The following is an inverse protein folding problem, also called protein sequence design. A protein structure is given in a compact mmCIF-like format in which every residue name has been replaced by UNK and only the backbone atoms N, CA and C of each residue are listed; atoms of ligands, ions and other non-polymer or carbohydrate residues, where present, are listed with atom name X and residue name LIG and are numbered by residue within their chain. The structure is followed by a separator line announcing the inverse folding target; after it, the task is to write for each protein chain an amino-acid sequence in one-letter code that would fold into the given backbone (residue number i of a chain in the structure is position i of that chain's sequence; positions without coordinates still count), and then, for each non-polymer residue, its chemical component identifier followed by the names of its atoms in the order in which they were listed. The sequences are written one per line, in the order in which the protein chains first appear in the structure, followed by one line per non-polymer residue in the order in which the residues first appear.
data_IF_696431891852
#
_entry.id   IF_696431891852
#
_cell.length_a   1.000
_cell.length_b   1.000
_cell.length_c   1.000
_cell.angle_alpha   90.00
_cell.angle_beta   90.00
_cell.angle_gamma   90.00
#
_symmetry.space_group_name_H-M   'P 1'
#
loop_
_entity.id
_entity.type
_entity.pdbx_description
1 polymer ?
#
# COMPACT_ATOMS: atom_id res chain seq x y z
N UNK A 1 -3.37 18.16 13.26
CA UNK A 1 -4.27 17.51 11.80
C UNK A 1 -4.61 18.07 10.59
N UNK A 2 -5.00 19.12 10.67
CA UNK A 2 -5.71 19.76 9.67
C UNK A 2 -4.86 19.87 8.41
N UNK A 3 -3.57 20.17 8.99
CA UNK A 3 -2.28 20.25 7.84
C UNK A 3 -1.95 18.82 7.46
N UNK A 4 -2.13 18.07 8.08
CA UNK A 4 -2.03 16.27 7.00
C UNK A 4 -3.56 16.26 6.54
N UNK A 5 -4.30 16.73 6.92
CA UNK A 5 -5.59 16.47 5.75
C UNK A 5 -5.42 17.06 4.65
N UNK A 6 -5.36 18.39 4.57
CA UNK A 6 -4.72 19.14 3.49
C UNK A 6 -4.03 18.83 3.21
N UNK A 7 -2.33 18.24 3.29
CA UNK A 7 -1.54 17.68 2.38
C UNK A 7 -2.01 15.94 1.69
N UNK A 8 -2.59 15.25 2.66
CA UNK A 8 -3.43 14.05 2.06
C UNK A 8 -4.36 14.38 0.91
N UNK A 9 -5.16 15.33 0.87
CA UNK A 9 -5.97 15.63 -0.33
C UNK A 9 -5.20 16.21 -1.08
N UNK A 10 -3.79 16.41 -1.48
CA UNK A 10 -3.62 16.70 -2.45
C UNK A 10 -2.81 16.04 -3.16
N UNK A 11 -1.85 14.74 -2.03
CA UNK A 11 -1.23 13.72 -2.40
C UNK A 11 -2.72 13.08 -3.21
N UNK A 12 -3.59 13.19 -2.38
CA UNK A 12 -4.71 12.14 -3.71
C UNK A 12 -5.36 11.93 -4.52
N UNK A 13 -4.35 13.02 -5.34
CA UNK A 13 -4.82 13.63 -7.15
C UNK A 13 -3.61 12.86 -7.06
N UNK A 14 -2.96 12.85 -6.83
CA UNK A 14 -1.32 12.11 -7.81
C UNK A 14 -1.77 10.70 -8.01
N UNK A 15 -1.23 10.11 -8.61
CA UNK A 15 -0.98 8.71 -9.18
C UNK A 15 -0.09 7.74 -8.88
N UNK A 16 0.92 8.41 -8.45
CA UNK A 16 1.92 7.64 -7.76
C UNK A 16 1.82 7.40 -6.37
N UNK A 17 2.52 5.91 -5.85
CA UNK A 17 2.29 5.30 -4.59
C UNK A 17 2.36 6.27 -3.33
N UNK A 18 1.37 6.16 -2.57
CA UNK A 18 1.54 6.64 -1.64
C UNK A 18 1.89 6.04 0.12
N UNK A 19 2.64 6.31 0.69
CA UNK A 19 3.33 5.77 1.52
C UNK A 19 3.06 6.50 2.66
N UNK A 20 2.15 6.20 3.61
CA UNK A 20 1.76 6.47 5.10
C UNK A 20 2.30 5.64 6.22
N UNK A 21 3.11 6.58 7.01
CA UNK A 21 3.85 6.71 8.14
C UNK A 21 2.80 6.62 9.64
N UNK A 22 2.69 5.94 10.52
CA UNK A 22 2.78 6.46 11.74
C UNK A 22 2.12 5.09 12.61
N UNK A 23 2.28 5.38 14.04
CA UNK A 23 1.92 4.63 14.93
C UNK A 23 1.06 3.80 14.78
N UNK A 24 0.76 2.90 15.62
CA UNK A 24 -1.03 1.51 15.76
C UNK A 24 -1.97 2.54 16.23
N UNK A 25 -3.26 2.11 15.48
CA UNK A 25 -4.02 3.27 15.70
C UNK A 25 -3.82 4.61 15.76
N UNK A 26 -3.43 5.25 14.50
CA UNK A 26 -2.97 6.31 14.28
C UNK A 26 -4.51 6.58 13.31
N UNK A 27 -4.94 5.75 12.67
CA UNK A 27 -5.87 5.63 11.65
C UNK A 27 -5.42 5.99 10.15
N UNK A 28 -3.94 5.04 10.18
CA UNK A 28 -3.50 5.17 8.64
C UNK A 28 -4.51 4.51 7.29
N UNK A 29 -5.19 3.24 7.90
CA UNK A 29 -6.38 2.88 7.26
C UNK A 29 -7.45 3.84 6.87
N UNK A 30 -7.84 4.45 7.61
CA UNK A 30 -9.18 5.20 7.59
C UNK A 30 -8.57 6.90 6.69
N UNK A 31 -7.15 6.94 6.49
CA UNK A 31 -6.24 8.21 6.13
C UNK A 31 -6.35 7.90 4.77
N UNK A 32 -6.00 6.32 3.98
CA UNK A 32 -5.49 5.61 3.08
C UNK A 32 -7.05 5.75 2.27
N UNK A 33 -7.88 5.04 3.12
CA UNK A 33 -9.40 5.17 2.32
C UNK A 33 -10.00 6.60 1.57
N UNK A 34 -9.41 7.42 2.78
CA UNK A 34 -10.29 8.95 2.44
C UNK A 34 -9.65 9.81 1.37
N UNK A 35 -7.75 8.75 1.48
CA UNK A 35 -7.22 9.30 0.18
C UNK A 35 -7.78 8.90 -0.95
N UNK A 36 -8.11 7.48 -1.15
CA UNK A 36 -8.94 7.17 -2.01
C UNK A 36 -9.90 7.46 -2.94
N UNK A 37 -11.30 7.81 -1.73
CA UNK A 37 -12.24 8.85 -1.97
C UNK A 37 -11.81 10.25 -2.40
N UNK A 38 -10.82 10.70 -2.42
CA UNK A 38 -10.73 12.31 -2.89
C UNK A 38 -9.58 12.06 -3.97
N UNK A 39 -9.28 10.62 -4.31
CA UNK A 39 -8.70 10.92 -5.55
C UNK A 39 -9.34 10.72 -6.94
N UNK A 40 -8.96 10.90 -8.37
CA UNK A 40 -9.54 10.30 -9.37
C UNK A 40 -10.09 9.32 -9.62
N UNK A 41 -9.88 8.03 -8.59
CA UNK A 41 -10.61 6.98 -8.68
C UNK A 41 -11.53 6.59 -7.55
N UNK A 42 -11.81 7.66 -7.11
CA UNK A 42 -13.16 7.54 -5.87
C UNK A 42 -14.03 6.28 -6.03
N UNK A 43 -14.93 6.29 -7.78
CA UNK A 43 -15.66 5.35 -7.72
C UNK A 43 -15.19 4.23 -8.61
N UNK A 44 -13.97 3.92 -8.10
CA UNK A 44 -13.33 2.61 -8.14
C UNK A 44 -13.28 1.81 -7.37
N UNK A 45 -12.67 0.36 -7.34
CA UNK A 45 -12.49 -0.35 -6.84
C UNK A 45 -11.59 -0.25 -5.77
N UNK A 46 -11.61 -0.27 -4.05
CA UNK A 46 -10.56 0.13 -2.90
C UNK A 46 -10.62 -1.56 -1.89
N UNK A 47 -9.02 -2.05 -2.40
CA UNK A 47 -9.22 -3.35 -1.25
C UNK A 47 -7.91 -3.29 -0.65
N UNK A 48 -7.91 -3.23 0.63
CA UNK A 48 -6.93 -3.66 1.38
C UNK A 48 -6.64 -5.27 2.19
N UNK A 49 -5.24 -4.67 1.82
CA UNK A 49 -5.08 -6.15 2.78
C UNK A 49 -3.48 -5.90 3.84
N UNK A 50 -3.78 -6.32 4.90
CA UNK A 50 -2.79 -6.40 5.98
C UNK A 50 -1.86 -7.47 5.68
N UNK A 51 -0.67 -6.86 5.31
CA UNK A 51 0.53 -7.72 5.21
C UNK A 51 1.09 -8.65 6.09
N UNK A 52 0.82 -8.37 7.43
CA UNK A 52 1.12 -9.14 8.71
C UNK A 52 0.06 -10.06 9.39
N UNK A 53 -1.33 -10.08 8.96
CA UNK A 53 -2.25 -10.52 9.56
C UNK A 53 -2.50 -12.18 9.16
N UNK A 54 -1.80 -12.59 7.73
CA UNK A 54 -1.82 -13.56 7.23
C UNK A 54 -0.68 -14.95 6.40
N UNK A 55 -0.61 -15.73 6.79
CA UNK A 55 0.35 -16.78 6.45
C UNK A 55 0.92 -15.93 4.86
N UNK A 56 2.63 -16.07 4.15
CA UNK A 56 2.65 -15.55 3.35
C UNK A 56 2.42 -16.00 2.24
N UNK A 57 1.91 -17.11 1.71
CA UNK A 57 1.23 -18.01 0.54
C UNK A 57 0.33 -17.34 0.39
N UNK A 58 -0.73 -17.36 1.62
CA UNK A 58 -2.29 -16.43 1.42
C UNK A 58 -2.23 -14.92 1.25
N UNK A 59 -1.37 -13.77 1.60
CA UNK A 59 -0.54 -12.83 0.95
C UNK A 59 -0.14 -12.45 -0.65
N UNK A 60 0.33 -13.62 -0.79
CA UNK A 60 0.92 -13.95 -2.75
C UNK A 60 -0.81 -14.29 -3.40
N UNK A 61 -1.20 -15.18 -2.96
CA UNK A 61 -2.84 -15.57 -3.33
C UNK A 61 -4.08 -14.65 -3.80
N UNK A 62 -3.96 -13.73 -2.86
CA UNK A 62 -5.10 -12.33 -2.35
C UNK A 62 -4.14 -11.68 -3.56
N UNK A 63 -3.25 -11.18 -3.38
CA UNK A 63 -2.63 -10.27 -3.70
C UNK A 63 -3.02 -10.23 -5.46
N UNK A 64 -2.17 -11.77 -6.13
CA UNK A 64 -1.66 -11.84 -7.34
C UNK A 64 -2.89 -12.78 -7.88
N UNK A 65 -3.63 -13.70 -7.13
CA UNK A 65 -4.63 -14.70 -6.96
C UNK A 65 -3.30 -15.88 -7.39
N UNK A 66 -4.82 -16.92 -7.71
CA UNK A 66 -3.80 -18.38 -7.81
C UNK A 66 -5.09 -18.91 -9.23
N UNK A 67 -4.04 -19.15 -10.24
CA UNK A 67 -4.69 -19.94 -11.25
C UNK A 67 -4.73 -21.20 -11.36
N UNK A 68 -4.70 -22.13 -10.49
CA UNK A 68 -5.07 -23.25 -10.32
C UNK A 68 -6.79 -23.96 -9.60
N UNK A 69 -6.62 -22.57 -8.62
CA UNK A 69 -7.95 -22.33 -8.04
C UNK A 69 -8.89 -21.56 -8.85
N UNK A 70 -8.34 -20.57 -9.93
CA UNK A 70 -9.46 -20.05 -10.93
C UNK A 70 -9.61 -18.42 -10.01
N UNK A 71 -9.14 -18.04 -8.94
CA UNK A 71 -8.97 -16.72 -8.05
C UNK A 71 -8.54 -16.12 -8.62
N UNK A 72 -9.20 -14.52 -8.66
CA UNK A 72 -8.73 -13.81 -8.92
C UNK A 72 -8.06 -12.88 -7.90
N UNK A 73 -6.43 -12.13 -8.38
CA UNK A 73 -6.11 -11.70 -7.07
C UNK A 73 -7.04 -10.21 -7.08
N UNK A 74 -6.30 -9.38 -5.87
CA UNK A 74 -7.01 -8.00 -5.43
C UNK A 74 -6.21 -6.80 -6.62
N UNK A 75 -5.21 -7.08 -7.20
CA UNK A 75 -4.34 -6.10 -8.31
C UNK A 75 -5.25 -5.89 -9.54
N UNK A 76 -5.59 -7.37 -10.20
CA UNK A 76 -7.04 -7.87 -10.87
C UNK A 76 -8.20 -7.26 -10.90
N UNK A 77 -9.00 -7.77 -9.58
CA UNK A 77 -10.12 -6.84 -8.77
C UNK A 77 -9.87 -5.62 -8.64
N UNK A 78 -9.28 -5.12 -8.54
CA UNK A 78 -8.74 -3.50 -8.45
C UNK A 78 -8.27 -2.78 -9.41
N UNK A 79 -8.56 -3.22 -10.49
CA UNK A 79 -7.93 -2.42 -11.79
C UNK A 79 -8.87 -1.38 -12.43
N UNK A 80 -8.10 -0.16 -12.42
CA UNK A 80 -8.49 1.33 -12.15
C UNK A 80 -8.67 1.58 -11.10
N UNK A 81 -8.31 1.61 -10.06
CA UNK A 81 -9.08 1.67 -8.83
C UNK A 81 -7.31 1.74 -7.79
N UNK A 82 -8.02 1.45 -5.74
CA UNK A 82 -6.54 1.13 -5.61
C UNK A 82 -6.56 0.24 -4.64
N UNK A 83 -5.21 -0.39 -4.24
CA UNK A 83 -4.79 -1.39 -3.21
C UNK A 83 -3.77 -0.69 -1.93
N UNK A 84 -4.71 -0.83 -0.96
CA UNK A 84 -3.97 -0.74 0.28
C UNK A 84 -3.13 -2.08 0.67
N UNK A 85 -2.15 -1.77 0.34
CA UNK A 85 -1.03 -2.53 1.64
C UNK A 85 -0.71 -1.91 2.93
N UNK A 86 -1.35 -2.43 3.82
CA UNK A 86 -1.19 -1.71 5.55
C UNK A 86 -0.19 -2.60 5.96
N UNK A 87 0.51 -2.54 6.97
CA UNK A 87 2.06 -2.98 7.39
C UNK A 87 2.80 -3.73 6.55
N UNK A 88 3.64 -2.68 5.64
CA UNK A 88 4.41 -3.43 4.37
C UNK A 88 5.41 -3.60 4.95
N UNK A 89 5.64 -3.03 6.08
CA UNK A 89 6.97 -3.35 6.70
C UNK A 89 7.01 -4.87 7.02
N UNK A 90 6.08 -5.59 7.25
CA UNK A 90 5.78 -7.45 7.16
C UNK A 90 6.29 -8.25 5.98
N UNK A 91 6.16 -7.17 4.88
CA UNK A 91 6.24 -8.26 3.78
C UNK A 91 7.73 -8.83 3.90
N UNK A 92 7.48 -10.14 3.46
CA UNK A 92 8.52 -11.28 3.13
C UNK A 92 9.30 -10.32 1.99
N UNK A 93 10.73 -10.96 1.63
CA UNK A 93 11.65 -10.47 1.25
C UNK A 93 11.28 -11.29 -0.14
N UNK A 94 10.82 -12.18 -0.53
CA UNK A 94 9.92 -12.87 -1.83
C UNK A 94 8.35 -11.64 -2.23
N UNK A 95 7.90 -11.71 -1.40
CA UNK A 95 6.95 -10.70 -1.90
C UNK A 95 7.17 -9.44 -2.16
N UNK A 96 8.00 -8.47 -1.50
CA UNK A 96 8.87 -7.25 -1.61
C UNK A 96 9.60 -7.38 -3.32
N UNK A 97 10.33 -8.77 -4.03
CA UNK A 97 10.60 -8.33 -4.96
C UNK A 97 9.24 -8.70 -5.88
N UNK A 98 7.95 -9.53 -5.50
CA UNK A 98 6.95 -9.51 -6.48
C UNK A 98 6.29 -8.09 -6.84
N UNK A 99 6.21 -7.74 -5.73
CA UNK A 99 5.92 -5.69 -5.71
C UNK A 99 6.71 -5.19 -6.50
N UNK A 100 7.82 -5.26 -6.19
CA UNK A 100 8.77 -4.47 -6.84
C UNK A 100 8.74 -4.62 -8.46
N UNK A 101 8.41 -6.15 -8.98
CA UNK A 101 8.35 -5.84 -10.49
C UNK A 101 6.58 -5.42 -11.00
N UNK A 102 5.76 -5.64 -9.75
CA UNK A 102 4.41 -5.34 -10.13
C UNK A 102 4.83 -3.73 -10.23
N UNK A 103 5.51 -2.68 -9.53
CA UNK A 103 5.14 -1.26 -9.55
C UNK A 103 5.64 -1.11 -10.35
N UNK A 104 6.42 -1.59 -11.06
CA UNK A 104 7.47 -0.75 -13.00
C UNK A 104 6.31 -0.36 -13.25
N UNK A 105 5.43 -1.52 -14.02
CA UNK A 105 4.63 -1.21 -15.60
C UNK A 105 2.79 -1.90 -14.93
N UNK A 106 2.67 -2.72 -13.89
CA UNK A 106 1.42 -3.00 -13.19
C UNK A 106 1.15 -4.52 -13.70
N UNK A 107 2.23 -5.06 -14.23
CA UNK A 107 1.87 -6.41 -15.01
C UNK A 107 2.67 -7.31 -13.69
N UNK A 108 2.39 -8.68 -13.70
CA UNK A 108 2.32 -9.46 -12.90
C UNK A 108 1.70 -11.41 -13.23
N UNK A 109 1.81 -12.17 -12.66
CA UNK A 109 1.43 -13.20 -12.78
C UNK A 109 1.04 -14.29 -11.62
N UNK A 110 -0.14 -14.72 -11.61
CA UNK A 110 -0.92 -15.61 -11.23
C UNK A 110 -0.07 -16.29 -10.38
N UNK A 111 -0.43 -17.09 -9.15
CA UNK A 111 0.43 -17.99 -8.77
C UNK A 111 -0.10 -19.32 -9.42
N UNK A 112 1.40 -20.01 -9.98
CA UNK A 112 0.98 -21.26 -10.96
C UNK A 112 0.73 -20.81 -12.32
N UNK A 113 0.60 -19.60 -12.63
CA UNK A 113 0.36 -19.19 -14.20
C UNK A 113 1.67 -18.54 -14.95
N UNK A 114 2.14 -19.16 -16.48
CA UNK A 114 3.13 -18.25 -16.99
C UNK A 114 2.54 -16.78 -17.92
N UNK A 115 1.57 -16.81 -17.69
CA UNK A 115 0.68 -15.95 -18.15
C UNK A 115 0.79 -14.72 -17.24
N UNK A 116 1.00 -12.98 -17.99
CA UNK A 116 1.58 -12.00 -17.15
C UNK A 116 -0.23 -11.04 -17.76
N UNK A 117 -0.39 -10.84 -16.66
CA UNK A 117 -1.89 -9.66 -16.22
C UNK A 117 -1.02 -8.34 -16.06
N UNK A 118 -1.50 -7.43 -16.80
CA UNK A 118 -1.45 -6.29 -16.72
C UNK A 118 -2.64 -5.15 -16.47
N UNK A 119 -2.81 -4.65 -15.14
CA UNK A 119 -3.63 -3.64 -14.80
C UNK A 119 -2.89 -2.19 -14.44
N UNK A 120 -4.42 -1.41 -14.35
CA UNK A 120 -4.22 -0.15 -13.53
C UNK A 120 -4.59 0.46 -11.98
N UNK A 121 -3.06 -0.03 -11.09
CA UNK A 121 -3.64 0.24 -9.91
C UNK A 121 -2.76 1.19 -9.34
N UNK A 122 -3.45 1.87 -8.21
CA UNK A 122 -2.86 2.69 -7.53
C UNK A 122 -2.45 2.03 -6.43
N UNK A 123 -1.17 2.12 -5.92
CA UNK A 123 -0.73 1.61 -4.44
C UNK A 123 -0.62 2.29 -3.76
N UNK A 124 -1.35 2.30 -2.29
CA UNK A 124 -1.16 2.93 -1.01
C UNK A 124 -0.32 1.74 0.12
N UNK A 125 0.46 2.55 0.62
CA UNK A 125 0.81 1.55 1.56
C UNK A 125 1.01 2.37 2.86
N UNK A 126 0.42 1.61 3.97
CA UNK A 126 0.76 2.22 5.55
C UNK A 126 1.85 0.94 6.02
N UNK A 127 2.98 2.00 6.99
CA UNK A 127 3.52 0.84 8.32
C UNK A 127 3.70 1.68 9.21
N UNK A 128 3.61 1.19 10.55
CA UNK A 128 4.11 2.12 11.41
C UNK A 128 5.71 1.69 11.54
N UNK A 129 6.98 1.10 11.09
CA UNK A 129 8.00 0.68 10.97
C UNK A 129 8.72 1.37 10.01
N UNK A 130 10.03 2.19 10.75
CA UNK A 130 11.16 2.87 9.88
C UNK A 130 11.66 1.79 8.26
N UNK A 131 10.93 2.19 7.39
CA UNK A 131 11.68 0.92 6.49
C UNK A 131 13.09 1.10 6.27
N UNK A 132 13.16 2.88 6.19
CA UNK A 132 15.18 2.86 6.27
C UNK A 132 15.73 1.95 7.30
N UNK A 133 15.38 2.09 8.65
CA UNK A 133 16.02 1.17 9.37
C UNK A 133 16.20 -0.45 8.76
N UNK A 134 14.56 -0.95 8.04
CA UNK A 134 14.87 -2.01 7.83
C UNK A 134 15.74 -2.66 6.46
N UNK A 135 15.98 -1.20 5.35
CA UNK A 135 16.88 -1.47 4.64
C UNK A 135 18.09 -1.71 5.28
N UNK A 136 18.51 -1.17 5.72
CA UNK A 136 20.25 -1.02 6.52
C UNK A 136 20.36 -2.63 7.44
N UNK A 137 19.25 -3.12 8.16
CA UNK A 137 19.13 -4.31 8.49
C UNK A 137 18.84 -5.66 7.39
N UNK A 138 18.86 -5.14 6.01
CA UNK A 138 18.76 -6.12 4.95
C UNK A 138 17.14 -6.70 4.76
N UNK A 139 16.33 -6.23 5.64
CA UNK A 139 14.72 -6.98 5.70
C UNK A 139 14.05 -6.30 4.75
N UNK A 140 14.11 -5.05 4.22
CA UNK A 140 13.08 -4.89 3.47
C UNK A 140 14.55 -4.32 1.99
N UNK A 141 13.86 -3.99 1.11
CA UNK A 141 14.82 -3.79 -0.11
C UNK A 141 14.77 -2.30 -0.60
N UNK A 142 15.90 -2.37 -1.01
CA UNK A 142 16.29 -0.80 -1.00
C UNK A 142 15.25 -0.17 -2.16
N UNK A 143 15.36 -0.79 -3.06
CA UNK A 143 14.60 -0.36 -4.60
C UNK A 143 13.36 -0.14 -4.45
N UNK A 144 12.74 -1.06 -4.08
CA UNK A 144 11.37 -0.75 -3.15
C UNK A 144 11.00 0.28 -2.44
N UNK A 145 11.72 0.08 -1.58
CA UNK A 145 12.00 1.23 -0.63
C UNK A 145 11.52 2.90 -1.63
N UNK A 146 12.49 2.69 -2.42
CA UNK A 146 12.64 4.55 -2.93
C UNK A 146 11.36 4.22 -3.97
N UNK A 147 10.95 3.19 -4.45
CA UNK A 147 9.89 3.19 -5.29
C UNK A 147 8.19 3.45 -4.88
N UNK A 148 8.29 2.81 -3.24
CA UNK A 148 7.13 3.39 -2.53
C UNK A 148 7.49 4.85 -2.02
N UNK A 149 8.18 4.91 -1.64
CA UNK A 149 8.45 6.98 -1.10
C UNK A 149 8.77 7.45 -2.05
N UNK A 150 7.82 7.68 -3.06
CA UNK A 150 7.71 8.99 -4.13
C UNK A 150 6.57 9.44 -3.28
N UNK A 151 5.75 9.89 -2.50
CA UNK A 151 4.58 10.64 -2.24
C UNK A 151 4.84 9.64 -0.56
N UNK A 152 5.09 10.53 0.29
CA UNK A 152 5.15 10.35 1.71
C UNK A 152 4.30 10.91 3.10
N UNK A 153 3.69 10.35 3.89
CA UNK A 153 2.46 10.99 4.65
C UNK A 153 3.01 10.56 5.78
N UNK A 154 3.24 11.53 7.02
CA UNK A 154 3.76 11.16 8.28
C UNK A 154 2.23 11.69 8.84
N UNK A 155 1.21 10.12 9.80
CA UNK A 155 0.81 10.74 10.94
C UNK A 155 1.37 11.04 12.39
N UNK A 156 1.21 11.51 13.00
CA UNK A 156 1.56 12.15 13.83
C UNK A 156 1.01 11.54 15.19
N UNK A 157 1.15 10.98 16.31
CA UNK A 157 0.85 10.10 17.46
C UNK A 157 0.00 10.87 18.20
N UNK A 158 -1.03 9.91 18.53
CA UNK A 158 -2.54 10.77 19.03
C UNK A 158 -2.33 11.36 20.21
N UNK A 159 -0.86 11.03 20.94
CA UNK A 159 -0.72 11.96 22.38
C UNK A 159 -0.55 13.43 21.51
N UNK A 160 0.20 13.59 20.69
CA UNK A 160 0.78 15.03 20.00
C UNK A 160 -0.70 15.71 19.35
N UNK A 161 -1.59 15.05 19.26
CA UNK A 161 -3.12 15.51 18.85
C UNK A 161 -3.81 16.66 19.58
N UNK A 162 -3.28 16.10 21.58
CA UNK A 162 -3.27 16.85 22.64
C UNK A 162 -3.72 18.47 22.63
N UNK A 163 -2.67 18.96 21.66
CA UNK A 163 -2.18 20.07 21.75
C UNK A 163 -2.97 20.95 20.92
N UNK A 164 -3.25 21.18 19.69
CA UNK A 164 -3.73 21.34 18.90
C UNK A 164 -5.27 21.53 18.48
N UNK A 165 -5.63 23.05 18.99
CA UNK A 165 -7.62 22.49 18.81
C UNK A 165 -8.01 22.01 17.67
N UNK A 166 -8.65 21.15 18.12
CA UNK A 166 -9.74 20.70 17.47
C UNK A 166 -10.90 21.42 17.82
N UNK A 167 -10.99 22.48 17.42
CA UNK A 167 -12.16 23.12 17.00
C UNK A 167 -12.54 23.48 15.43
#
# INVERSE_FOLDING_TARGET
MRHVVEQARKLAMLSAPLLIVGDTGTGKDLLAHACHLASPRAGKPYLALNCGSIPEDAVESELFGDALQGKKGFFEQANGGSVLLDEIGEMSPRMQTKLLRFLNDGTFRRVGEDHEVHVDVRVICATQKNLIELVQKGLFREDLYYRLNVLTLYLPPLRDCRRTSCR
#
